data_IF_615862811020
#
_entry.id   IF_615862811020
#
_cell.length_a   1.000
_cell.length_b   1.000
_cell.length_c   1.000
_cell.angle_alpha   90.00
_cell.angle_beta   90.00
_cell.angle_gamma   90.00
#
_symmetry.space_group_name_H-M   'P 1'
#
loop_
_entity.id
_entity.type
_entity.pdbx_description
1 polymer ?
#
# COMPACT_ATOMS: atom_id res chain seq x y z
N UNK A 1 -14.35 4.86 -31.02
CA UNK A 1 -14.76 3.73 -30.09
C UNK A 1 -14.22 3.40 -29.02
N UNK A 2 -14.85 3.26 -27.49
CA UNK A 2 -14.60 3.03 -26.43
C UNK A 2 -13.32 2.11 -26.20
N UNK A 3 -12.28 2.04 -25.59
CA UNK A 3 -11.57 1.01 -25.49
C UNK A 3 -12.10 0.39 -23.79
N UNK A 4 -11.92 -0.92 -24.40
CA UNK A 4 -12.98 -1.58 -22.83
C UNK A 4 -11.90 -2.45 -22.30
N UNK A 5 -11.82 -2.23 -20.91
CA UNK A 5 -10.98 -2.90 -19.76
C UNK A 5 -11.69 -3.99 -18.72
N UNK A 6 -11.69 -5.16 -19.13
CA UNK A 6 -12.45 -6.34 -18.60
C UNK A 6 -11.61 -6.81 -17.49
N UNK A 7 -10.86 -6.85 -16.46
CA UNK A 7 -10.56 -7.36 -15.83
C UNK A 7 -11.00 -8.44 -14.42
N UNK A 8 -10.45 -9.99 -14.50
CA UNK A 8 -11.23 -11.11 -13.55
C UNK A 8 -9.98 -11.22 -12.45
N UNK A 9 -10.76 -11.11 -11.17
CA UNK A 9 -10.26 -11.07 -10.33
C UNK A 9 -10.18 -13.29 -9.74
N UNK A 10 -9.02 -13.62 -10.45
CA UNK A 10 -9.39 -14.95 -10.12
C UNK A 10 -9.91 -15.66 -8.81
N UNK A 11 -9.08 -14.86 -7.55
CA UNK A 11 -8.91 -16.15 -6.20
C UNK A 11 -10.39 -15.55 -5.98
N UNK A 12 -11.31 -14.47 -6.69
CA UNK A 12 -12.06 -14.72 -5.95
C UNK A 12 -13.66 -14.71 -6.79
N UNK A 13 -13.06 -15.22 -7.82
CA UNK A 13 -13.93 -15.90 -8.94
C UNK A 13 -13.97 -17.60 -8.49
N UNK A 14 -15.38 -17.82 -8.13
CA UNK A 14 -15.80 -18.81 -7.70
C UNK A 14 -16.97 -19.58 -8.56
N UNK A 15 -16.78 -20.21 -9.72
CA UNK A 15 -17.77 -20.10 -11.00
C UNK A 15 -18.47 -21.67 -10.22
N UNK A 16 -18.40 -22.24 -9.29
CA UNK A 16 -18.71 -23.74 -9.16
C UNK A 16 -20.10 -23.38 -7.97
N UNK A 17 -19.52 -21.98 -7.44
CA UNK A 17 -20.57 -21.66 -6.25
C UNK A 17 -21.77 -20.42 -6.25
N UNK A 18 -21.43 -19.89 -8.09
CA UNK A 18 -22.06 -18.71 -8.47
C UNK A 18 -23.11 -19.35 -9.33
N UNK A 19 -22.54 -20.89 -10.50
CA UNK A 19 -23.33 -21.05 -11.18
C UNK A 19 -23.59 -20.43 -12.37
N UNK A 20 -22.02 -19.73 -12.80
CA UNK A 20 -21.62 -19.09 -13.75
C UNK A 20 -22.84 -17.74 -14.27
N UNK A 21 -23.13 -16.70 -13.19
CA UNK A 21 -23.95 -16.24 -13.11
C UNK A 21 -23.85 -14.99 -14.48
N UNK A 22 -21.98 -14.45 -14.35
CA UNK A 22 -21.99 -13.60 -15.49
C UNK A 22 -22.28 -14.32 -16.83
N UNK A 23 -21.78 -15.49 -17.48
CA UNK A 23 -22.31 -16.05 -18.55
C UNK A 23 -23.82 -16.09 -19.04
N UNK A 24 -24.88 -16.73 -17.83
CA UNK A 24 -26.05 -16.56 -18.54
C UNK A 24 -26.66 -15.49 -18.21
N UNK A 25 -26.18 -14.41 -17.52
CA UNK A 25 -27.20 -12.46 -17.37
C UNK A 25 -26.01 -12.38 -18.28
N UNK A 26 -25.41 -12.29 -19.20
CA UNK A 26 -24.95 -11.25 -20.24
C UNK A 26 -25.94 -11.18 -21.32
N UNK A 27 -25.87 -10.00 -21.66
CA UNK A 27 -26.82 -9.75 -22.83
C UNK A 27 -26.43 -10.42 -24.32
N UNK A 28 -25.09 -10.01 -24.42
CA UNK A 28 -24.36 -10.54 -25.51
C UNK A 28 -24.01 -11.76 -25.83
N UNK A 29 -24.45 -12.79 -24.89
CA UNK A 29 -24.26 -14.13 -24.59
C UNK A 29 -25.62 -14.99 -24.91
N UNK A 30 -26.59 -13.72 -24.37
CA UNK A 30 -28.05 -14.37 -24.85
C UNK A 30 -28.58 -14.02 -26.11
N UNK A 31 -28.27 -12.94 -27.16
CA UNK A 31 -28.03 -12.21 -28.16
C UNK A 31 -26.93 -13.79 -29.65
N UNK A 32 -26.62 -14.81 -28.51
CA UNK A 32 -25.95 -15.84 -29.55
C UNK A 32 -24.56 -15.62 -30.08
N UNK A 33 -23.62 -14.60 -29.02
CA UNK A 33 -22.04 -14.02 -29.15
C UNK A 33 -21.65 -14.81 -27.91
N UNK A 34 -20.09 -15.27 -28.01
CA UNK A 34 -19.18 -15.58 -27.36
C UNK A 34 -18.34 -14.96 -26.06
N UNK A 35 -19.14 -13.76 -25.48
CA UNK A 35 -18.78 -12.61 -25.38
C UNK A 35 -18.43 -13.06 -23.80
N UNK A 36 -18.52 -13.58 -22.81
CA UNK A 36 -17.94 -14.54 -21.72
C UNK A 36 -18.26 -16.06 -21.96
N UNK A 37 -16.68 -16.51 -21.58
CA UNK A 37 -16.94 -17.96 -21.71
C UNK A 37 -16.36 -18.63 -20.93
N UNK A 38 -16.41 -19.87 -20.46
CA UNK A 38 -15.82 -20.75 -19.47
C UNK A 38 -14.57 -20.73 -19.87
N UNK A 39 -12.81 -20.66 -19.52
CA UNK A 39 -11.98 -21.09 -19.96
C UNK A 39 -11.43 -22.87 -19.13
N UNK A 40 -11.44 -23.49 -20.56
CA UNK A 40 -11.25 -24.69 -20.43
C UNK A 40 -10.01 -25.00 -19.14
N UNK A 41 -9.10 -24.25 -19.27
CA UNK A 41 -7.55 -24.93 -18.37
C UNK A 41 -7.85 -24.12 -16.54
N UNK A 42 -8.37 -22.75 -16.91
CA UNK A 42 -8.55 -22.81 -15.82
C UNK A 42 -9.64 -22.51 -14.74
N UNK A 43 -10.70 -23.28 -15.39
CA UNK A 43 -12.12 -23.46 -15.33
C UNK A 43 -12.76 -21.95 -14.45
N UNK A 44 -12.24 -21.03 -15.34
CA UNK A 44 -12.71 -19.46 -14.57
C UNK A 44 -13.15 -18.45 -15.98
N UNK A 45 -14.43 -17.60 -15.74
CA UNK A 45 -14.86 -17.12 -16.67
C UNK A 45 -13.49 -16.32 -17.43
N UNK A 46 -13.67 -16.22 -18.49
CA UNK A 46 -13.29 -14.98 -19.29
C UNK A 46 -13.90 -14.18 -20.72
N UNK A 47 -13.51 -13.26 -20.45
CA UNK A 47 -13.96 -11.71 -20.95
C UNK A 47 -13.27 -11.58 -22.16
N UNK A 48 -14.13 -11.34 -23.29
CA UNK A 48 -13.97 -11.06 -25.03
C UNK A 48 -14.13 -9.53 -24.45
N UNK A 49 -13.40 -9.09 -25.04
CA UNK A 49 -13.24 -7.28 -24.97
C UNK A 49 -13.91 -6.01 -26.31
N UNK A 50 -13.92 -7.07 -27.80
CA UNK A 50 -13.69 -6.41 -28.88
C UNK A 50 -15.56 -6.80 -28.50
N UNK A 51 -15.83 -8.05 -28.12
CA UNK A 51 -17.50 -8.61 -28.34
C UNK A 51 -18.12 -7.54 -26.97
N UNK A 52 -17.39 -7.31 -25.72
CA UNK A 52 -18.15 -7.05 -24.81
C UNK A 52 -18.75 -5.58 -25.26
N UNK A 53 -20.15 -5.49 -24.69
CA UNK A 53 -20.79 -3.94 -25.24
C UNK A 53 -20.18 -2.91 -23.80
N UNK A 54 -19.83 -3.34 -22.72
CA UNK A 54 -19.49 -2.58 -21.47
C UNK A 54 -20.78 -2.14 -20.64
N UNK A 55 -21.83 -3.18 -20.68
CA UNK A 55 -22.77 -2.63 -19.88
C UNK A 55 -23.12 -2.94 -17.94
N UNK A 56 -21.96 -3.72 -17.95
CA UNK A 56 -21.71 -3.94 -16.57
C UNK A 56 -22.43 -4.81 -15.65
N UNK A 57 -23.22 -5.45 -16.86
CA UNK A 57 -24.32 -6.25 -16.10
C UNK A 57 -24.15 -7.57 -15.15
N UNK A 58 -23.13 -8.86 -15.77
CA UNK A 58 -22.10 -9.80 -15.16
C UNK A 58 -21.08 -8.48 -13.64
N UNK A 59 -20.91 -7.67 -14.09
CA UNK A 59 -20.33 -6.85 -12.44
C UNK A 59 -21.21 -6.79 -11.60
N UNK A 60 -22.65 -6.47 -11.54
CA UNK A 60 -23.61 -6.29 -10.90
C UNK A 60 -23.82 -7.68 -10.45
N UNK A 61 -24.06 -8.75 -10.79
CA UNK A 61 -24.58 -9.98 -10.99
C UNK A 61 -23.80 -11.19 -10.29
N UNK A 62 -22.38 -10.34 -10.33
CA UNK A 62 -21.07 -11.18 -9.77
C UNK A 62 -21.09 -11.20 -8.37
N UNK A 63 -21.50 -12.68 -7.40
CA UNK A 63 -22.16 -12.48 -6.04
C UNK A 63 -20.17 -12.20 -5.25
N UNK A 64 -19.65 -12.28 -5.91
CA UNK A 64 -17.62 -12.06 -5.36
C UNK A 64 -17.18 -11.17 -5.85
N UNK A 65 -17.99 -10.01 -6.76
CA UNK A 65 -17.12 -9.15 -6.86
C UNK A 65 -15.92 -8.78 -8.06
N UNK A 66 -15.85 -10.15 -8.62
CA UNK A 66 -14.99 -10.67 -8.94
C UNK A 66 -14.77 -10.28 -10.23
N UNK A 67 -14.97 -9.37 -10.97
CA UNK A 67 -15.08 -8.76 -12.99
C UNK A 67 -15.14 -7.39 -12.46
N UNK A 68 -14.30 -6.94 -13.05
CA UNK A 68 -14.41 -5.19 -13.09
C UNK A 68 -14.26 -4.95 -14.84
N UNK A 69 -15.66 -4.21 -15.16
CA UNK A 69 -15.44 -3.56 -16.71
C UNK A 69 -15.20 -2.04 -16.29
N UNK A 70 -14.35 -1.70 -17.17
CA UNK A 70 -14.14 -0.25 -17.57
C UNK A 70 -14.48 0.19 -18.74
N UNK A 71 -14.82 1.42 -19.07
CA UNK A 71 -14.74 1.83 -20.46
C UNK A 71 -13.32 3.05 -20.38
N UNK A 72 -12.07 2.90 -21.48
CA UNK A 72 -11.41 4.20 -21.07
C UNK A 72 -11.39 4.59 -22.62
N UNK A 73 -11.02 5.80 -22.56
CA UNK A 73 -10.80 6.53 -23.98
C UNK A 73 -9.79 5.88 -24.50
N UNK A 74 -10.05 5.55 -26.37
CA UNK A 74 -9.29 5.26 -27.27
C UNK A 74 -7.92 5.80 -27.42
N UNK A 75 -7.47 7.04 -26.99
CA UNK A 75 -6.77 7.50 -26.92
C UNK A 75 -5.42 6.57 -26.07
N UNK A 76 -5.95 5.99 -25.00
CA UNK A 76 -5.16 5.42 -23.97
C UNK A 76 -4.58 3.92 -24.51
N UNK A 77 -5.23 3.90 -25.47
CA UNK A 77 -5.18 2.30 -25.97
C UNK A 77 -3.59 2.48 -26.71
N UNK A 78 -3.40 3.27 -27.06
CA UNK A 78 -1.67 3.49 -27.94
C UNK A 78 -0.60 3.22 -26.72
N UNK A 79 -0.65 3.93 -25.80
CA UNK A 79 -0.28 3.96 -24.03
C UNK A 79 0.15 2.88 -23.54
N UNK A 80 -0.40 1.94 -23.99
CA UNK A 80 -0.36 0.42 -23.08
C UNK A 80 1.18 -0.11 -23.00
N UNK A 81 1.66 0.28 -21.78
CA UNK A 81 3.11 -0.55 -21.77
C UNK A 81 3.24 -2.13 -21.06
N UNK A 82 2.52 -2.38 -20.45
CA UNK A 82 2.25 -3.33 -20.03
C UNK A 82 0.74 -4.28 -19.92
N UNK A 83 0.71 -5.77 -20.02
CA UNK A 83 -0.55 -6.13 -19.48
C UNK A 83 0.19 -7.94 -19.32
N UNK A 84 -0.76 -8.66 -18.37
CA UNK A 84 -0.31 -9.88 -17.71
C UNK A 84 -0.56 -11.20 -18.52
N UNK A 85 -1.81 -10.64 -19.28
CA UNK A 85 -2.78 -11.93 -19.93
C UNK A 85 -4.00 -11.13 -20.14
N UNK A 86 -4.80 -12.15 -20.57
CA UNK A 86 -6.51 -11.74 -21.14
C UNK A 86 -6.57 -11.42 -19.34
N UNK A 87 -8.01 -10.59 -19.25
CA UNK A 87 -8.48 -9.98 -18.04
C UNK A 87 -7.20 -10.11 -17.17
N UNK A 88 -6.42 -9.09 -17.26
CA UNK A 88 -5.73 -8.93 -16.34
C UNK A 88 -5.13 -7.48 -16.19
N UNK A 89 -4.46 -7.01 -15.09
CA UNK A 89 -4.22 -5.77 -15.08
C UNK A 89 -3.60 -5.36 -16.30
N UNK A 90 -3.28 -3.89 -16.27
CA UNK A 90 -2.76 -3.21 -17.62
C UNK A 90 -2.39 -1.88 -16.69
N UNK A 91 -0.99 -1.50 -17.29
CA UNK A 91 -0.23 -0.58 -17.06
C UNK A 91 -0.47 0.21 -18.60
N UNK A 92 -0.68 2.05 -18.09
CA UNK A 92 -0.72 2.79 -18.98
C UNK A 92 0.33 4.02 -18.73
N UNK A 93 1.31 4.33 -19.35
CA UNK A 93 2.16 5.44 -19.66
C UNK A 93 3.63 4.97 -18.05
N UNK A 94 4.89 5.54 -17.90
CA UNK A 94 5.85 4.87 -17.74
C UNK A 94 6.64 6.72 -16.85
N UNK A 95 6.79 6.52 -15.86
CA UNK A 95 7.54 7.68 -15.27
C UNK A 95 8.75 7.93 -16.53
N UNK A 96 9.35 9.49 -16.32
CA UNK A 96 10.42 9.53 -16.79
C UNK A 96 11.41 9.39 -15.65
N UNK A 97 12.34 8.66 -15.50
CA UNK A 97 13.38 8.81 -14.36
C UNK A 97 14.33 10.00 -14.99
N UNK A 98 14.53 11.17 -13.90
CA UNK A 98 15.31 12.58 -13.49
C UNK A 98 16.88 12.39 -13.19
N UNK A 99 17.62 12.61 -13.64
CA UNK A 99 18.82 12.46 -13.09
C UNK A 99 19.14 13.79 -11.60
N UNK A 100 19.69 13.53 -10.69
CA UNK A 100 19.76 14.41 -9.68
C UNK A 100 18.44 14.69 -8.69
N UNK A 101 18.03 14.00 -9.19
CA UNK A 101 16.27 14.85 -8.06
C UNK A 101 15.38 13.18 -7.99
N UNK A 102 14.62 13.96 -7.20
CA UNK A 102 13.81 12.58 -6.06
C UNK A 102 12.30 12.73 -6.84
N UNK A 103 11.80 11.80 -7.53
CA UNK A 103 10.59 11.37 -8.07
C UNK A 103 10.25 10.64 -6.79
N UNK A 104 8.79 11.13 -6.80
CA UNK A 104 7.64 10.97 -5.70
C UNK A 104 6.65 10.03 -6.65
N UNK A 105 6.62 9.05 -6.34
CA UNK A 105 5.31 8.00 -7.07
C UNK A 105 3.86 7.86 -6.11
N UNK A 106 3.07 8.76 -6.74
CA UNK A 106 2.14 8.55 -5.53
C UNK A 106 0.45 8.00 -6.02
N UNK A 107 -0.13 6.49 -5.31
CA UNK A 107 -0.98 5.83 -5.93
C UNK A 107 -1.45 4.71 -4.99
N UNK A 108 -2.96 4.91 -5.64
CA UNK A 108 -3.56 3.92 -4.25
C UNK A 108 -2.85 1.87 -4.70
N UNK A 109 -2.94 1.10 -3.72
CA UNK A 109 -2.60 -0.50 -3.91
C UNK A 109 -3.04 -0.93 -5.21
N UNK A 110 -2.44 -1.68 -5.66
CA UNK A 110 -2.90 -2.33 -6.96
C UNK A 110 -3.06 -1.63 -8.14
N UNK A 111 -2.29 -0.71 -8.31
CA UNK A 111 -2.25 0.87 -9.28
C UNK A 111 -1.20 0.21 -10.56
N UNK A 112 -0.20 -0.60 -10.02
CA UNK A 112 0.87 -1.15 -10.68
C UNK A 112 2.36 -0.58 -10.58
N UNK A 113 2.39 0.35 -8.97
CA UNK A 113 3.16 1.15 -8.66
C UNK A 113 4.94 -0.02 -8.52
N UNK A 114 4.52 -1.02 -8.34
CA UNK A 114 6.17 -2.28 -8.29
C UNK A 114 5.60 -2.40 -9.69
N UNK A 115 5.18 -3.22 -10.76
CA UNK A 115 5.03 -3.16 -11.83
C UNK A 115 6.04 -2.08 -12.57
N UNK A 116 5.81 -0.58 -12.22
CA UNK A 116 6.33 0.56 -12.78
C UNK A 116 7.69 0.44 -12.60
N UNK A 117 8.44 -0.42 -11.22
CA UNK A 117 9.50 -0.48 -10.51
C UNK A 117 10.62 -1.38 -11.37
N UNK A 118 9.78 -2.36 -11.63
CA UNK A 118 9.94 -3.55 -12.21
C UNK A 118 10.54 -3.16 -13.67
N UNK A 119 9.91 -2.47 -13.88
CA UNK A 119 9.97 -2.18 -15.88
C UNK A 119 11.19 -1.36 -16.25
N UNK A 120 11.33 0.09 -14.70
CA UNK A 120 11.98 0.67 -15.02
C UNK A 120 13.55 0.23 -14.53
N UNK A 121 13.48 -0.83 -13.72
CA UNK A 121 15.18 -1.50 -13.21
C UNK A 121 15.26 -2.51 -14.33
N UNK A 122 14.17 -2.97 -15.38
CA UNK A 122 14.78 -4.22 -16.24
C UNK A 122 14.69 -5.27 -15.80
N UNK A 123 13.96 -5.76 -14.86
CA UNK A 123 13.32 -6.68 -14.39
C UNK A 123 12.51 -7.62 -15.02
N UNK A 124 11.40 -6.31 -15.51
CA UNK A 124 10.44 -6.80 -16.45
C UNK A 124 10.40 -5.72 -17.98
N UNK A 125 10.86 -6.96 -19.10
CA UNK A 125 10.24 -6.36 -20.34
C UNK A 125 9.09 -5.79 -20.52
N UNK A 126 8.75 -4.86 -21.10
CA UNK A 126 7.48 -4.20 -20.89
C UNK A 126 7.21 -4.62 -22.54
N UNK A 127 5.97 -5.67 -22.66
CA UNK A 127 5.07 -6.03 -23.85
C UNK A 127 4.34 -5.43 -24.36
N UNK A 128 4.07 -3.97 -24.50
CA UNK A 128 3.01 -3.09 -24.88
C UNK A 128 1.86 -3.58 -25.24
N UNK A 129 0.95 -4.43 -24.15
CA UNK A 129 0.24 -5.40 -24.55
C UNK A 129 -0.24 -6.71 -24.93
N UNK A 130 1.08 -6.62 -25.58
CA UNK A 130 1.07 -8.06 -26.93
C UNK A 130 1.81 -9.36 -25.64
N UNK A 131 0.66 -9.61 -24.68
CA UNK A 131 1.33 -10.55 -23.58
C UNK A 131 1.49 -11.71 -24.30
N UNK A 132 0.84 -12.53 -25.32
CA UNK A 132 1.09 -13.51 -26.13
C UNK A 132 2.01 -13.64 -26.98
N UNK A 133 2.22 -12.40 -27.56
CA UNK A 133 3.68 -12.16 -28.62
C UNK A 133 4.47 -11.03 -28.27
N UNK A 134 5.15 -11.70 -27.32
CA UNK A 134 5.88 -10.21 -26.71
C UNK A 134 6.77 -9.44 -27.62
N UNK A 135 6.78 -7.80 -28.00
CA UNK A 135 7.99 -8.15 -28.46
C UNK A 135 9.15 -7.76 -28.60
N UNK A 136 10.35 -7.34 -29.08
CA UNK A 136 11.65 -7.45 -28.71
C UNK A 136 11.53 -6.04 -28.46
N UNK A 137 12.96 -6.30 -28.11
CA UNK A 137 14.04 -4.71 -27.57
C UNK A 137 13.43 -3.72 -28.69
N UNK A 138 14.36 -4.15 -30.16
CA UNK A 138 14.36 -3.09 -31.19
C UNK A 138 12.47 -2.56 -31.34
N UNK A 139 11.40 -3.18 -31.46
CA UNK A 139 9.96 -2.75 -31.12
C UNK A 139 10.13 -1.66 -30.03
N UNK A 140 10.40 -2.12 -29.28
CA UNK A 140 10.21 -1.32 -27.41
C UNK A 140 10.82 0.15 -27.88
N UNK A 141 11.96 0.15 -28.06
CA UNK A 141 12.60 1.65 -28.84
C UNK A 141 12.42 2.18 -29.37
N UNK A 142 11.87 1.46 -30.95
CA UNK A 142 10.72 2.46 -32.05
C UNK A 142 10.14 3.14 -30.73
N UNK A 143 8.71 2.41 -30.23
CA UNK A 143 7.61 2.99 -29.75
C UNK A 143 7.96 4.18 -29.11
N UNK A 144 9.38 4.02 -28.38
CA UNK A 144 9.66 5.10 -27.36
C UNK A 144 10.90 5.93 -28.36
N UNK A 145 10.10 6.29 -29.40
CA UNK A 145 11.05 7.02 -30.47
C UNK A 145 10.89 8.36 -30.04
N UNK A 146 11.63 9.40 -29.58
CA UNK A 146 11.50 10.86 -29.45
C UNK A 146 11.26 11.28 -27.87
N UNK A 147 11.32 10.44 -27.37
CA UNK A 147 10.89 10.18 -25.74
C UNK A 147 12.69 9.82 -24.72
N UNK A 148 12.65 10.61 -24.00
CA UNK A 148 13.89 10.38 -22.47
C UNK A 148 14.04 8.57 -22.24
N UNK A 149 12.44 8.43 -22.16
CA UNK A 149 13.08 6.72 -22.00
C UNK A 149 13.33 5.78 -23.13
N UNK A 150 13.35 6.55 -24.18
CA UNK A 150 14.15 5.47 -25.38
C UNK A 150 15.76 5.12 -24.32
N UNK A 151 16.32 6.19 -24.10
CA UNK A 151 17.79 5.84 -24.07
C UNK A 151 17.94 5.58 -22.49
N UNK A 152 17.51 5.70 -21.68
CA UNK A 152 16.72 4.27 -20.69
C UNK A 152 16.87 3.03 -21.01
N UNK A 153 15.70 2.72 -22.14
CA UNK A 153 15.62 0.92 -22.24
C UNK A 153 17.00 0.65 -23.26
N UNK A 154 17.28 1.64 -24.33
CA UNK A 154 19.17 1.21 -24.62
C UNK A 154 20.19 0.60 -23.84
N UNK A 155 20.23 1.57 -22.42
CA UNK A 155 20.60 1.28 -21.35
C UNK A 155 20.77 -0.06 -20.69
N UNK A 156 19.25 -0.51 -20.97
CA UNK A 156 18.98 -1.78 -20.05
C UNK A 156 18.87 -2.57 -21.01
N UNK A 157 18.99 -2.69 -22.24
CA UNK A 157 19.08 -3.46 -23.19
C UNK A 157 20.22 -4.02 -23.36
N UNK A 158 21.45 -3.18 -23.28
CA UNK A 158 22.71 -3.13 -23.70
C UNK A 158 23.44 -3.69 -21.75
N UNK A 159 22.74 -3.59 -20.86
CA UNK A 159 23.20 -4.22 -19.49
C UNK A 159 24.03 -2.89 -18.79
N UNK A 160 23.79 -1.97 -19.27
CA UNK A 160 24.35 -0.77 -18.68
C UNK A 160 24.22 0.26 -17.80
N UNK A 161 23.11 -0.56 -17.10
CA UNK A 161 22.57 0.53 -16.24
C UNK A 161 22.25 -0.36 -15.15
N UNK A 162 22.70 -0.26 -13.70
CA UNK A 162 22.94 -0.70 -12.76
C UNK A 162 21.79 -0.06 -11.49
N UNK A 163 21.04 -0.87 -11.43
CA UNK A 163 19.95 -0.46 -10.13
C UNK A 163 19.77 -0.86 -8.93
N UNK A 164 19.72 -0.10 -7.55
CA UNK A 164 19.52 -0.88 -6.62
C UNK A 164 17.92 -0.39 -5.94
N UNK A 165 17.59 -1.66 -5.38
CA UNK A 165 15.82 -1.60 -5.36
C UNK A 165 15.50 -1.89 -4.24
N UNK A 166 14.94 -1.53 -2.98
CA UNK A 166 14.80 -1.91 -2.08
C UNK A 166 13.35 -2.61 -1.93
N UNK A 167 13.54 -3.97 -0.85
CA UNK A 167 12.30 -4.70 -1.56
C UNK A 167 10.76 -4.41 -0.81
N UNK A 168 9.91 -4.34 -0.86
CA UNK A 168 8.36 -3.86 -0.36
C UNK A 168 8.37 -5.05 0.79
N UNK A 169 8.86 -5.86 0.94
CA UNK A 169 8.56 -7.00 2.15
C UNK A 169 10.54 -6.97 3.06
N UNK A 170 10.32 -6.29 4.15
CA UNK A 170 12.01 -6.38 4.13
C UNK A 170 12.38 -7.42 5.12
N UNK A 171 11.11 -8.26 5.78
CA UNK A 171 10.97 -9.23 6.43
C UNK A 171 11.94 -10.74 5.72
N UNK A 172 11.75 -10.10 3.94
CA UNK A 172 12.78 -11.45 3.56
C UNK A 172 14.18 -11.26 3.52
N UNK A 173 14.24 -10.77 3.87
CA UNK A 173 15.73 -10.45 3.80
C UNK A 173 16.62 -11.10 4.85
N UNK A 174 15.65 -11.26 6.06
CA UNK A 174 15.68 -12.28 7.20
C UNK A 174 15.74 -13.39 6.87
N UNK A 175 15.05 -13.88 6.11
CA UNK A 175 15.43 -14.83 5.53
C UNK A 175 16.08 -15.70 4.49
N UNK A 176 16.56 -14.65 3.93
CA UNK A 176 17.33 -15.04 2.64
C UNK A 176 18.56 -14.86 3.08
N UNK A 177 19.08 -13.76 4.34
CA UNK A 177 20.77 -14.02 4.81
C UNK A 177 20.87 -13.94 6.46
N UNK A 178 21.83 -14.80 6.77
CA UNK A 178 22.12 -15.59 7.89
C UNK A 178 23.32 -14.92 8.30
N UNK A 179 23.03 -14.11 9.12
CA UNK A 179 24.72 -12.77 9.53
C UNK A 179 23.82 -11.83 10.31
N UNK A 180 25.04 -10.72 10.23
CA UNK A 180 24.46 -9.34 10.98
C UNK A 180 24.56 -8.78 10.23
N UNK A 181 23.60 -7.63 10.41
CA UNK A 181 23.07 -6.05 10.14
C UNK A 181 24.72 -5.77 9.13
N UNK A 182 26.07 -5.78 9.96
CA UNK A 182 26.91 -5.35 9.60
C UNK A 182 28.12 -5.58 8.52
N UNK A 183 27.89 -7.25 8.67
CA UNK A 183 28.40 -7.88 7.43
C UNK A 183 27.19 -7.93 6.03
N UNK A 184 26.39 -7.99 6.09
CA UNK A 184 24.96 -7.45 5.11
C UNK A 184 25.51 -5.95 4.09
N UNK A 185 25.73 -4.74 5.09
CA UNK A 185 26.18 -3.80 4.51
C UNK A 185 27.69 -4.05 4.11
N UNK A 186 28.74 -4.08 4.56
CA UNK A 186 30.18 -4.78 4.36
C UNK A 186 29.88 -5.79 2.96
N UNK A 187 29.17 -6.38 2.68
CA UNK A 187 29.05 -7.24 1.55
C UNK A 187 28.34 -6.41 0.24
N UNK A 188 27.71 -5.24 0.44
CA UNK A 188 27.16 -4.22 -0.82
C UNK A 188 27.50 -2.89 -0.72
N UNK A 189 29.23 -2.72 0.27
CA UNK A 189 29.33 -1.16 -0.27
C UNK A 189 30.30 -1.28 -0.75
N UNK A 190 29.77 -0.39 -2.14
CA UNK A 190 30.61 -0.53 -3.36
C UNK A 190 31.06 1.22 -3.13
N UNK A 191 30.25 2.29 -2.16
CA UNK A 191 30.63 3.47 -2.25
C UNK A 191 31.70 4.11 -0.92
N UNK A 192 31.80 2.61 0.25
CA UNK A 192 32.33 2.99 1.42
C UNK A 192 32.22 4.16 2.28
N UNK A 193 30.51 4.42 1.82
CA UNK A 193 29.33 5.23 3.01
C UNK A 193 29.17 4.11 3.66
N UNK A 194 29.04 3.11 4.53
CA UNK A 194 28.29 2.60 5.25
C UNK A 194 28.51 3.00 6.86
N UNK A 195 29.77 3.11 7.11
CA UNK A 195 29.63 4.24 8.57
C UNK A 195 28.76 5.48 8.71
N UNK A 196 28.95 6.39 7.68
CA UNK A 196 27.84 7.34 7.51
C UNK A 196 26.45 7.28 7.68
N UNK A 197 26.69 5.79 7.09
CA UNK A 197 24.83 5.32 6.88
C UNK A 197 24.19 5.03 8.35
N UNK A 198 25.17 3.53 8.68
CA UNK A 198 24.49 3.52 10.03
C UNK A 198 24.32 4.41 11.20
N UNK A 199 24.95 5.67 10.99
CA UNK A 199 25.33 7.20 12.11
C UNK A 199 23.19 7.81 11.59
N UNK A 200 23.41 8.40 10.22
CA UNK A 200 22.25 8.93 10.02
C UNK A 200 21.41 8.46 10.07
N UNK A 201 21.19 7.14 10.19
CA UNK A 201 20.08 6.20 10.38
C UNK A 201 19.78 5.63 11.75
N UNK A 202 20.71 5.67 12.64
CA UNK A 202 20.73 5.41 14.02
C UNK A 202 20.71 4.00 14.11
N UNK A 203 21.74 3.32 13.25
CA UNK A 203 21.87 1.54 13.81
C UNK A 203 23.26 1.18 14.40
N UNK A 204 23.75 2.30 15.04
CA UNK A 204 25.12 2.03 15.70
C UNK A 204 24.82 0.86 16.85
N UNK A 205 23.83 0.53 17.44
CA UNK A 205 23.49 -0.46 18.29
C UNK A 205 22.85 -1.75 17.94
N UNK A 206 22.25 -1.65 16.64
CA UNK A 206 21.46 -2.63 16.02
C UNK A 206 22.40 -3.18 14.76
N UNK A 207 23.24 -2.88 14.38
CA UNK A 207 24.05 -3.56 13.20
C UNK A 207 24.75 -4.80 13.74
N UNK A 208 25.23 -4.60 14.88
CA UNK A 208 26.35 -6.02 15.01
C UNK A 208 25.05 -6.73 15.52
N UNK A 209 23.76 -7.07 15.49
CA UNK A 209 22.60 -7.78 15.93
C UNK A 209 22.76 -8.70 14.67
N UNK A 210 22.19 -9.65 14.40
CA UNK A 210 21.34 -10.90 13.77
C UNK A 210 20.63 -10.08 12.99
N UNK A 211 20.54 -10.14 11.70
CA UNK A 211 19.37 -9.31 11.30
C UNK A 211 17.68 -10.38 11.16
N UNK A 212 18.03 -11.04 11.80
CA UNK A 212 16.77 -12.24 12.10
C UNK A 212 15.99 -11.56 13.79
N UNK A 213 16.42 -11.20 14.31
CA UNK A 213 16.54 -10.16 15.39
C UNK A 213 16.15 -9.00 15.59
N UNK A 214 16.48 -8.21 14.70
CA UNK A 214 16.15 -6.73 14.40
C UNK A 214 14.90 -6.38 14.30
N UNK A 215 14.19 -5.57 14.89
CA UNK A 215 12.79 -4.85 14.97
C UNK A 215 12.66 -4.24 12.98
N UNK A 216 10.97 -4.23 12.83
CA UNK A 216 10.59 -4.09 11.90
C UNK A 216 11.19 -3.07 11.20
N UNK A 217 11.44 -1.78 12.36
CA UNK A 217 12.06 -0.42 11.79
C UNK A 217 13.18 -0.25 11.39
N UNK A 218 14.07 -1.09 12.30
CA UNK A 218 15.78 -1.33 12.43
C UNK A 218 15.72 -2.31 10.84
N UNK A 219 14.92 -3.27 10.62
CA UNK A 219 15.26 -3.83 8.96
C UNK A 219 14.93 -3.04 8.14
N UNK A 220 13.83 -1.97 8.09
CA UNK A 220 13.69 -1.34 6.95
C UNK A 220 14.20 -0.11 7.05
N UNK A 221 15.39 0.38 8.21
CA UNK A 221 16.63 1.56 8.09
C UNK A 221 17.40 0.63 7.23
N UNK A 222 17.92 -0.54 7.83
CA UNK A 222 18.73 -2.05 7.44
C UNK A 222 19.06 -1.48 5.84
N UNK A 223 17.30 -1.99 5.26
CA UNK A 223 17.34 -2.09 3.92
C UNK A 223 17.16 -0.47 3.17
N UNK A 224 17.50 0.34 3.73
CA UNK A 224 17.43 1.84 3.30
C UNK A 224 18.93 1.78 3.22
N UNK A 225 19.64 1.72 4.04
CA UNK A 225 21.10 1.42 3.97
C UNK A 225 21.93 0.43 2.99
N UNK A 226 21.79 -0.89 2.75
CA UNK A 226 21.76 -1.36 1.56
C UNK A 226 21.52 -1.44 0.85
N UNK A 227 20.28 -0.54 0.34
CA UNK A 227 20.20 -0.11 -1.13
C UNK A 227 20.90 1.29 -1.11
N UNK A 228 20.99 2.25 -0.72
CA UNK A 228 21.89 2.95 -0.53
C UNK A 228 23.89 2.90 -0.43
N UNK A 229 24.21 1.86 -0.30
CA UNK A 229 25.66 1.62 -0.15
C UNK A 229 26.10 1.14 -1.41
N UNK A 230 25.20 0.68 -2.33
CA UNK A 230 25.69 -0.28 -3.59
C UNK A 230 25.79 1.22 -4.68
N UNK A 231 26.82 1.11 -5.41
CA UNK A 231 26.84 2.22 -6.49
C UNK A 231 25.91 1.62 -7.75
N UNK A 232 24.51 2.32 -7.84
CA UNK A 232 23.77 2.02 -8.96
C UNK A 232 23.56 3.63 -9.42
N UNK A 233 23.00 3.38 -10.66
CA UNK A 233 22.79 4.65 -11.83
C UNK A 233 21.60 5.07 -10.90
N UNK A 234 20.39 4.28 -10.65
CA UNK A 234 18.95 4.00 -10.40
C UNK A 234 18.64 3.79 -9.10
N UNK A 235 18.21 4.56 -8.34
CA UNK A 235 17.40 4.28 -6.53
C UNK A 235 16.11 3.90 -6.51
N UNK A 236 15.68 2.97 -6.39
CA UNK A 236 14.03 2.74 -6.12
C UNK A 236 13.64 2.40 -4.51
N UNK A 237 12.94 2.88 -4.07
CA UNK A 237 12.21 2.83 -3.02
C UNK A 237 11.31 2.44 -2.48
N UNK A 238 10.77 1.35 -2.19
CA UNK A 238 8.86 0.57 -2.29
C UNK A 238 9.13 0.78 -0.63
N UNK A 239 8.23 1.53 0.01
CA UNK A 239 7.80 2.00 1.18
C UNK A 239 8.78 2.32 2.55
N UNK A 240 9.75 3.02 1.80
CA UNK A 240 11.65 2.71 2.79
C UNK A 240 10.68 3.58 4.05
N UNK A 241 9.51 4.34 4.66
CA UNK A 241 9.35 4.75 5.48
C UNK A 241 8.73 3.86 6.83
N UNK A 242 7.87 3.07 6.26
CA UNK A 242 7.19 1.37 7.36
C UNK A 242 7.48 1.62 8.28
N UNK A 243 7.02 1.53 9.39
CA UNK A 243 6.95 1.13 11.18
C UNK A 243 8.34 2.31 11.74
N UNK A 244 8.38 3.46 10.88
CA UNK A 244 9.31 4.18 11.42
C UNK A 244 9.08 5.47 12.14
N UNK A 245 9.03 5.91 12.97
CA UNK A 245 8.77 7.07 13.62
C UNK A 245 9.11 8.29 13.41
N UNK A 246 8.68 9.51 13.28
CA UNK A 246 8.78 10.98 13.05
C UNK A 246 10.27 11.07 12.95
N UNK A 247 11.39 10.84 13.56
CA UNK A 247 12.74 10.93 13.22
C UNK A 247 13.26 10.30 12.76
N UNK A 248 13.15 9.00 12.69
CA UNK A 248 13.70 7.90 11.98
C UNK A 248 13.12 8.24 10.47
N UNK A 249 11.99 8.35 10.22
CA UNK A 249 11.65 8.89 8.60
C UNK A 249 12.13 10.03 7.78
N UNK A 250 12.71 11.15 9.07
CA UNK A 250 13.07 12.49 8.59
C UNK A 250 14.83 11.68 8.43
N UNK A 251 15.31 10.99 9.29
CA UNK A 251 16.85 10.15 8.52
C UNK A 251 16.60 9.29 7.34
N UNK A 252 15.96 8.75 7.31
CA UNK A 252 15.62 7.93 6.02
C UNK A 252 15.30 8.76 4.86
N UNK A 253 15.18 10.00 4.66
CA UNK A 253 14.53 11.01 3.81
C UNK A 253 15.92 12.02 3.59
N UNK A 254 16.49 11.84 4.61
CA UNK A 254 17.88 12.95 4.32
C UNK A 254 18.66 11.51 3.70
N UNK A 255 18.65 10.45 3.96
CA UNK A 255 19.79 9.25 3.28
C UNK A 255 19.30 9.60 1.56
N UNK A 256 17.92 9.57 1.40
CA UNK A 256 17.67 9.65 -0.08
C UNK A 256 17.93 10.87 -0.64
N UNK A 257 17.45 11.86 -0.02
CA UNK A 257 17.63 13.36 -0.79
C UNK A 257 19.56 13.51 -1.19
N UNK A 258 20.31 13.11 -0.36
CA UNK A 258 21.72 13.33 -0.51
C UNK A 258 21.89 12.18 -1.52
N UNK A 259 20.99 10.98 -1.99
CA UNK A 259 21.47 10.29 -3.75
C UNK A 259 21.23 11.20 -4.94
N UNK A 260 20.44 11.93 -4.43
CA UNK A 260 19.92 12.52 -5.47
C UNK A 260 20.69 13.60 -6.15
N UNK A 261 21.44 14.45 -4.52
CA UNK A 261 22.57 15.69 -4.52
C UNK A 261 23.30 15.07 -4.82
N UNK A 262 23.68 13.61 -5.37
CA UNK A 262 25.05 13.11 -6.02
C UNK A 262 25.36 12.91 -7.48
N UNK A 263 23.96 13.18 -8.07
CA UNK A 263 23.48 13.26 -9.18
C UNK A 263 22.79 12.23 -9.71
N UNK A 264 22.46 10.97 -8.90
CA UNK A 264 21.99 9.87 -8.91
C UNK A 264 20.18 9.93 -9.30
N UNK A 265 19.83 9.14 -10.09
CA UNK A 265 17.97 9.11 -9.51
C UNK A 265 17.53 8.22 -8.93
N UNK A 266 16.62 9.09 -8.48
CA UNK A 266 15.87 8.20 -7.34
C UNK A 266 14.27 8.10 -7.51
N UNK A 267 13.91 7.29 -7.07
CA UNK A 267 12.31 7.18 -7.27
C UNK A 267 11.88 6.54 -6.09
N UNK A 268 10.88 7.16 -5.06
CA UNK A 268 10.45 6.66 -3.91
C UNK A 268 9.28 6.73 -4.13
N UNK A 269 9.10 5.72 -3.62
CA UNK A 269 7.08 5.33 -3.88
C UNK A 269 6.57 5.18 -2.14
N UNK A 270 5.61 6.45 -1.68
CA UNK A 270 5.24 6.45 -0.15
C UNK A 270 3.18 6.57 -0.46
N UNK A 271 2.97 6.50 1.21
CA UNK A 271 1.95 6.89 1.24
C UNK A 271 1.76 7.56 2.01
N UNK A 272 2.80 8.35 2.97
CA UNK A 272 3.00 9.55 3.97
C UNK A 272 3.03 10.62 3.07
N UNK A 273 2.08 10.82 2.61
CA UNK A 273 2.14 12.68 2.09
C UNK A 273 3.17 13.40 2.59
N UNK A 274 3.11 13.79 3.74
CA UNK A 274 4.26 14.81 4.42
C UNK A 274 5.43 14.18 4.16
N UNK A 275 6.11 12.56 4.39
CA UNK A 275 7.23 12.43 4.34
C UNK A 275 7.69 12.70 2.16
N UNK A 276 6.25 12.78 1.95
CA UNK A 276 6.79 12.20 0.46
C UNK A 276 7.34 13.81 -0.52
N UNK A 277 6.19 14.74 0.49
CA UNK A 277 6.74 16.33 0.34
C UNK A 277 8.12 16.93 0.84
N UNK A 278 8.42 16.28 1.91
CA UNK A 278 9.94 16.62 1.93
C UNK A 278 10.96 15.86 1.42
N UNK A 279 10.70 14.97 1.03
CA UNK A 279 11.80 13.78 0.01
C UNK A 279 11.90 14.03 -1.42
N UNK A 280 10.47 14.38 -1.67
CA UNK A 280 10.49 14.74 -3.31
C UNK A 280 10.56 16.11 -4.00
N UNK A 281 11.00 16.10 -5.30
CA UNK A 281 11.35 16.89 -5.45
C UNK A 281 10.36 17.38 -6.91
N UNK A 282 9.82 15.90 -7.85
CA UNK A 282 8.68 15.95 -8.28
C UNK A 282 7.62 15.09 -7.98
N UNK A 283 6.71 15.02 -8.28
CA UNK A 283 5.73 14.06 -7.77
C UNK A 283 4.79 13.71 -9.25
N UNK A 284 4.34 12.32 -9.12
CA UNK A 284 3.50 11.53 -10.40
C UNK A 284 3.14 10.62 -9.84
N UNK A 285 1.46 10.64 -9.89
CA UNK A 285 0.45 10.30 -9.53
C UNK A 285 -0.19 9.12 -10.35
N UNK A 286 0.14 8.14 -9.70
CA UNK A 286 -0.59 7.06 -10.44
C UNK A 286 -2.05 6.38 -10.07
N UNK A 287 -3.03 6.44 -11.16
CA UNK A 287 -4.21 6.51 -10.97
C UNK A 287 -5.03 5.60 -11.62
N UNK A 288 -6.01 4.97 -11.43
CA UNK A 288 -7.21 4.01 -11.98
C UNK A 288 -8.27 2.96 -11.01
N UNK A 289 -8.02 2.16 -11.65
CA UNK A 289 -8.61 0.90 -10.95
C UNK A 289 -8.41 0.13 -10.24
N UNK A 290 -8.29 -0.21 -8.93
CA UNK A 290 -7.34 -1.66 -8.26
C UNK A 290 -7.36 -2.84 -9.00
N UNK A 291 -6.01 -3.25 -8.97
CA UNK A 291 -6.12 -4.45 -9.90
C UNK A 291 -6.71 -4.43 -11.66
N UNK A 292 -7.31 -3.46 -11.87
CA UNK A 292 -7.88 -3.24 -13.05
C UNK A 292 -6.90 -2.77 -14.36
N UNK A 293 -6.78 -1.75 -13.73
CA UNK A 293 -5.43 -0.63 -14.76
C UNK A 293 -4.85 0.53 -13.78
N UNK A 294 -3.74 1.02 -14.20
CA UNK A 294 -3.04 2.47 -13.79
C UNK A 294 -2.47 2.85 -14.92
N UNK A 295 -2.88 4.39 -14.91
CA UNK A 295 -2.21 5.41 -15.28
C UNK A 295 -1.18 5.95 -14.75
N UNK A 296 -0.19 6.53 -15.16
CA UNK A 296 0.76 7.66 -14.94
C UNK A 296 0.65 8.63 -14.78
N UNK A 297 0.40 9.57 -14.59
CA UNK A 297 0.15 11.11 -14.95
C UNK A 297 1.56 11.78 -15.83
N UNK A 298 1.32 12.89 -16.09
CA UNK A 298 2.30 13.90 -16.37
C UNK A 298 2.85 14.67 -14.88
N UNK A 299 4.15 14.49 -14.76
CA UNK A 299 4.84 15.01 -14.07
C UNK A 299 5.01 16.40 -13.60
N UNK A 300 4.46 16.55 -12.20
CA UNK A 300 4.13 17.63 -11.44
C UNK A 300 5.47 18.12 -10.23
N UNK A 301 4.93 19.32 -9.95
CA UNK A 301 6.21 19.76 -8.86
C UNK A 301 5.06 19.02 -7.42
N UNK A 302 6.08 18.80 -6.39
CA UNK A 302 5.87 18.25 -5.31
C UNK A 302 4.19 18.96 -4.67
N UNK A 303 4.29 19.77 -4.31
CA UNK A 303 3.00 20.63 -3.74
C UNK A 303 1.55 20.49 -4.57
N UNK A 304 2.13 20.87 -5.84
CA UNK A 304 0.93 20.24 -7.13
C UNK A 304 0.16 18.91 -6.89
N UNK A 305 1.14 18.26 -6.64
CA UNK A 305 1.04 16.45 -7.03
C UNK A 305 0.41 15.99 -5.67
N UNK A 306 0.89 16.21 -4.71
CA UNK A 306 0.08 16.17 -2.79
C UNK A 306 -1.65 16.45 -3.31
N UNK A 307 -1.47 18.46 -3.92
CA UNK A 307 -3.23 18.36 -3.59
C UNK A 307 -3.97 17.71 -4.81
N UNK A 308 -3.17 17.91 -5.87
CA UNK A 308 -4.42 16.67 -7.06
C UNK A 308 -4.87 15.62 -6.79
N UNK A 309 -3.72 15.41 -6.06
CA UNK A 309 -4.20 13.65 -5.53
C UNK A 309 -5.07 14.10 -4.32
N UNK A 310 -4.83 14.79 -3.41
CA UNK A 310 -5.83 15.44 -2.30
C UNK A 310 -7.29 15.74 -2.69
N UNK A 311 -7.74 16.12 -4.02
CA UNK A 311 -8.64 16.82 -4.73
C UNK A 311 -9.34 15.65 -5.69
N UNK A 312 -8.73 14.35 -6.08
CA UNK A 312 -8.81 13.69 -6.71
C UNK A 312 -9.35 13.80 -8.06
N UNK A 313 -9.32 14.93 -8.35
CA UNK A 313 -8.90 15.14 -9.91
C UNK A 313 -7.52 16.11 -10.44
N UNK A 314 -7.17 15.57 -11.80
CA UNK A 314 -5.38 15.94 -12.73
C UNK A 314 -6.39 16.90 -13.60
N UNK A 315 -6.36 18.76 -13.37
CA UNK A 315 -6.35 19.54 -14.24
C UNK A 315 -6.07 18.93 -16.00
N UNK A 316 -4.75 18.85 -15.64
CA UNK A 316 -3.94 18.89 -17.13
C UNK A 316 -4.82 17.54 -17.82
N UNK A 317 -4.73 16.82 -17.21
CA UNK A 317 -5.81 15.62 -18.09
C UNK A 317 -7.05 15.68 -17.85
N UNK A 318 -7.56 16.43 -17.97
CA UNK A 318 -8.80 16.43 -17.16
C UNK A 318 -10.25 15.32 -16.99
N UNK A 319 -8.89 14.92 -16.06
CA UNK A 319 -9.66 13.12 -15.24
C UNK A 319 -10.02 13.57 -13.61
N UNK A 320 -10.72 12.96 -13.44
CA UNK A 320 -11.36 13.53 -11.75
C UNK A 320 -11.60 11.27 -11.71
N UNK A 321 -10.12 10.64 -10.64
CA UNK A 321 -9.96 9.59 -10.67
C UNK A 321 -10.62 9.01 -9.33
N UNK A 322 -11.32 10.17 -8.17
CA UNK A 322 -11.85 9.87 -7.59
C UNK A 322 -13.45 11.18 -7.06
N UNK A 323 -14.49 10.76 -6.66
CA UNK A 323 -15.64 11.53 -6.68
C UNK A 323 -15.32 12.13 -5.29
N UNK A 324 -15.14 11.83 -4.16
CA UNK A 324 -14.90 12.83 -2.67
C UNK A 324 -13.32 12.71 -2.61
N UNK A 325 -13.23 14.54 -2.26
CA UNK A 325 -11.92 15.13 -1.84
C UNK A 325 -11.71 14.92 -0.26
N UNK A 326 -10.45 14.50 -0.08
CA UNK A 326 -9.60 14.28 1.28
C UNK A 326 -10.03 16.07 1.87
N UNK A 327 -11.41 16.35 2.65
CA UNK A 327 -11.16 17.34 3.07
C UNK A 327 -10.25 17.15 4.62
N UNK A 328 -9.43 17.95 5.42
CA UNK A 328 -9.04 18.08 6.44
C UNK A 328 -9.71 19.64 7.32
N UNK A 329 -10.71 19.14 8.15
CA UNK A 329 -11.67 19.90 8.80
C UNK A 329 -10.28 20.63 9.90
N UNK A 330 -10.07 21.82 9.45
CA UNK A 330 -9.15 22.53 10.62
C UNK A 330 -10.25 22.61 11.35
N UNK A 331 -10.26 21.72 12.56
CA UNK A 331 -11.48 21.96 14.08
C UNK A 331 -11.20 23.21 14.41
N UNK A 332 -12.32 24.00 14.21
CA UNK A 332 -12.70 25.13 14.38
C UNK A 332 -13.70 24.45 15.56
N UNK A 333 -12.96 23.75 16.21
CA UNK A 333 -13.40 23.69 17.79
C UNK A 333 -12.67 24.29 18.79
N UNK A 334 -13.12 25.77 18.12
CA UNK A 334 -13.16 27.13 19.66
C UNK A 334 -14.50 27.08 19.59
N UNK A 335 -15.52 26.33 19.23
CA UNK A 335 -16.72 25.91 19.38
C UNK A 335 -16.96 25.22 20.95
N UNK A 336 -16.95 25.37 21.94
CA UNK A 336 -17.75 25.00 22.96
C UNK A 336 -17.07 23.54 23.69
N UNK A 337 -16.30 23.40 24.71
CA UNK A 337 -15.78 22.43 25.70
C UNK A 337 -17.36 22.54 26.42
N UNK A 338 -18.51 21.60 25.73
CA UNK A 338 -19.35 21.32 26.66
C UNK A 338 -18.54 20.31 27.60
N UNK A 339 -18.82 20.40 29.18
CA UNK A 339 -18.43 19.86 30.24
C UNK A 339 -18.97 18.46 29.71
N UNK A 340 -17.89 17.93 29.19
CA UNK A 340 -18.04 16.14 28.44
C UNK A 340 -18.09 16.01 29.66
N UNK A 341 -18.70 14.90 30.45
CA UNK A 341 -18.61 13.95 31.30
C UNK A 341 -17.32 13.16 31.34
N UNK A 342 -16.42 13.26 32.18
CA UNK A 342 -14.98 12.61 32.29
C UNK A 342 -15.12 11.37 32.73
N UNK A 343 -15.39 10.06 31.39
CA UNK A 343 -15.41 8.89 31.73
C UNK A 343 -14.36 8.04 32.05
N UNK A 344 -12.91 8.43 32.16
CA UNK A 344 -11.98 7.58 32.32
C UNK A 344 -10.86 8.87 33.13
N UNK A 345 -10.31 8.49 34.50
CA UNK A 345 -9.78 9.35 35.17
C UNK A 345 -8.76 8.51 35.89
N UNK A 346 -7.69 8.78 34.96
CA UNK A 346 -6.07 7.75 35.71
C UNK A 346 -5.39 8.63 36.42
N UNK A 347 -4.82 8.27 37.78
CA UNK A 347 -3.73 9.06 38.99
C UNK A 347 -2.29 8.85 37.60
N UNK A 348 -1.25 9.12 38.20
CA UNK A 348 -0.16 8.96 37.78
C UNK A 348 0.16 7.65 37.56
N UNK A 349 -0.18 7.07 36.32
CA UNK A 349 0.69 5.44 36.14
C UNK A 349 2.27 4.93 36.19
N UNK A 350 3.02 4.24 36.95
CA UNK A 350 4.21 3.60 36.48
C UNK A 350 4.17 2.11 36.17
N UNK A 351 5.14 1.91 35.17
CA UNK A 351 5.47 0.25 35.08
C UNK A 351 6.69 0.49 34.63
N UNK A 352 7.39 -0.83 35.24
CA UNK A 352 8.83 -1.51 35.21
C UNK A 352 8.78 -2.35 34.89
N UNK A 353 9.98 -2.43 33.91
CA UNK A 353 10.56 -4.02 33.07
C UNK A 353 11.89 -4.24 33.63
N UNK A 354 12.27 -4.92 33.22
CA UNK A 354 13.86 -4.91 33.19
C UNK A 354 14.56 -4.07 32.58
N UNK A 355 14.32 -3.89 31.88
CA UNK A 355 15.14 -2.77 30.60
C UNK A 355 14.06 -1.72 30.27
N UNK A 356 13.11 -1.39 30.55
CA UNK A 356 12.41 0.10 30.34
C UNK A 356 11.18 0.25 31.39
N UNK A 357 11.15 1.52 31.09
CA UNK A 357 10.27 1.69 32.72
C UNK A 357 9.77 2.98 31.83
N UNK A 358 8.52 3.30 31.73
CA UNK A 358 7.17 4.03 31.68
C UNK A 358 6.69 4.86 32.71
N UNK A 359 6.86 6.54 32.87
CA UNK A 359 5.80 6.98 33.92
C UNK A 359 4.56 8.00 33.00
N UNK A 360 3.26 7.45 33.25
CA UNK A 360 2.35 8.32 32.56
C UNK A 360 1.75 9.20 33.61
N UNK A 361 1.80 10.46 33.20
CA UNK A 361 1.57 11.56 34.10
C UNK A 361 -0.13 11.35 34.46
N UNK A 362 -0.67 11.62 35.31
CA UNK A 362 -2.53 11.73 35.95
C UNK A 362 -2.87 12.70 34.70
N UNK A 363 -4.75 11.95 33.63
CA UNK A 363 -5.19 12.01 32.64
C UNK A 363 -6.36 11.82 33.32
N UNK A 364 -6.98 12.35 31.92
CA UNK A 364 -8.35 12.41 31.84
C UNK A 364 -9.31 12.33 30.20
N UNK A 365 -10.12 11.74 30.29
CA UNK A 365 -10.75 11.20 28.85
C UNK A 365 -11.75 11.84 28.97
N UNK A 366 -12.75 12.84 28.06
CA UNK A 366 -14.46 13.08 28.29
C UNK A 366 -14.90 12.36 27.41
N UNK A 367 -16.37 12.09 27.40
CA UNK A 367 -17.16 11.48 26.02
C UNK A 367 -17.24 12.30 25.15
N UNK A 368 -17.35 11.35 23.79
CA UNK A 368 -17.21 11.77 22.38
C UNK A 368 -15.73 12.78 22.27
N UNK A 369 -14.79 12.74 22.79
CA UNK A 369 -13.47 13.51 22.35
C UNK A 369 -12.76 11.70 21.57
N UNK A 370 -11.91 11.92 21.38
CA UNK A 370 -10.69 11.44 19.84
C UNK A 370 -9.49 11.86 20.43
N UNK A 371 -8.93 10.59 21.42
CA UNK A 371 -7.50 11.48 22.33
C UNK A 371 -6.95 10.87 21.21
N UNK A 372 -5.61 11.48 20.65
CA UNK A 372 -4.05 10.85 19.99
C UNK A 372 -3.23 10.91 20.53
N UNK A 373 -2.51 9.59 20.37
CA UNK A 373 -1.50 9.38 21.36
C UNK A 373 0.09 9.95 20.23
N UNK A 374 0.76 10.73 20.52
CA UNK A 374 1.68 10.67 19.68
C UNK A 374 3.54 10.29 20.45
N UNK A 375 4.36 9.72 19.78
CA UNK A 375 5.66 9.79 20.37
C UNK A 375 6.48 9.03 19.06
N UNK A 376 8.13 8.68 19.81
CA UNK A 376 8.92 8.20 18.99
C UNK A 376 8.28 6.51 18.95
N UNK A 377 9.22 5.70 18.61
CA UNK A 377 9.16 4.15 18.84
C UNK A 377 9.57 4.02 20.22
N UNK A 378 9.36 2.76 21.18
CA UNK A 378 9.39 2.66 22.61
C UNK A 378 9.27 4.05 23.45
N UNK A 379 9.04 4.73 23.75
CA UNK A 379 8.60 5.49 24.57
C UNK A 379 8.00 5.15 25.57
N UNK A 380 7.04 3.82 25.70
CA UNK A 380 5.73 3.37 26.38
C UNK A 380 4.49 4.10 25.74
N UNK A 381 3.88 4.29 24.48
CA UNK A 381 2.92 4.51 23.85
C UNK A 381 1.89 3.17 23.94
N UNK A 382 2.84 2.11 23.70
CA UNK A 382 1.39 0.74 23.86
C UNK A 382 1.20 0.16 25.05
N UNK A 383 2.42 0.81 26.06
CA UNK A 383 2.28 0.37 27.40
C UNK A 383 1.16 1.12 28.14
N UNK A 384 1.26 2.57 27.63
CA UNK A 384 0.21 3.42 28.18
C UNK A 384 -1.49 3.16 28.05
N UNK A 385 -1.31 2.58 26.72
CA UNK A 385 -2.67 2.19 25.88
C UNK A 385 -2.98 0.97 26.59
N UNK A 386 -2.14 -0.44 27.14
CA UNK A 386 -2.47 -1.46 27.88
C UNK A 386 -2.87 -1.46 29.18
N UNK A 387 -2.46 -0.56 29.91
CA UNK A 387 -2.47 0.21 31.06
C UNK A 387 -4.18 1.01 31.43
N UNK A 388 -4.24 1.39 30.34
CA UNK A 388 -5.63 2.38 30.32
C UNK A 388 -6.73 1.43 30.15
N UNK A 389 -6.23 0.51 28.96
CA UNK A 389 -7.01 -0.96 28.69
C UNK A 389 -7.72 -1.84 29.39
N UNK A 390 -6.23 -1.80 30.93
CA UNK A 390 -6.38 -2.79 31.81
C UNK A 390 -5.83 -4.37 31.29
N UNK A 391 -5.26 -3.92 30.10
CA UNK A 391 -4.42 -5.62 29.48
C UNK A 391 -3.18 -5.83 30.10
N UNK A 392 -2.88 -5.34 30.79
CA UNK A 392 -1.53 -4.85 31.38
C UNK A 392 -1.61 -4.24 32.75
N UNK A 393 -1.06 -4.77 33.84
CA UNK A 393 -2.00 -3.82 35.11
C UNK A 393 -0.22 -3.19 35.42
N UNK A 394 -0.72 -1.75 35.70
CA UNK A 394 0.33 -0.71 36.17
C UNK A 394 1.32 -1.21 37.86
N UNK A 395 2.28 -1.17 38.03
CA UNK A 395 3.21 -1.66 39.06
C UNK A 395 2.81 0.04 40.21
N UNK A 396 2.30 0.63 39.79
CA UNK A 396 2.33 1.96 40.57
C UNK A 396 0.82 2.49 39.74
N UNK A 397 -0.26 2.58 40.78
CA UNK A 397 -1.66 4.16 40.53
C UNK A 397 -2.38 2.43 39.59
N UNK A 398 -3.63 3.25 39.45
CA UNK A 398 -4.75 2.43 38.92
C UNK A 398 -6.05 3.09 38.37
N UNK A 399 -6.20 2.07 36.88
CA UNK A 399 -7.39 2.60 36.13
C UNK A 399 -8.65 2.16 36.92
N UNK A 400 -9.46 3.33 36.48
CA UNK A 400 -11.36 2.81 37.07
C UNK A 400 -11.79 1.87 36.00
N UNK A 401 -11.94 0.54 36.62
CA UNK A 401 -12.10 -0.94 35.47
C UNK A 401 -14.02 -0.91 35.30
N UNK A 402 -14.76 -0.40 35.28
CA UNK A 402 -16.18 0.10 35.53
C UNK A 402 -16.37 -0.18 34.00
N UNK A 403 -15.77 0.36 33.04
CA UNK A 403 -15.91 0.70 31.63
C UNK A 403 -15.69 -0.26 31.23
N UNK A 404 -16.43 -0.73 29.85
CA UNK A 404 -15.95 -1.83 28.82
C UNK A 404 -15.36 -1.15 27.83
N UNK A 405 -14.07 -1.97 27.46
CA UNK A 405 -12.54 -1.09 26.79
C UNK A 405 -12.66 -2.18 25.83
N UNK A 406 -13.12 -1.58 24.76
CA UNK A 406 -12.96 -2.76 23.42
C UNK A 406 -11.22 -2.26 23.20
N UNK A 407 -10.09 -3.36 23.03
CA UNK A 407 -8.47 -3.17 22.87
C UNK A 407 -8.47 -3.85 21.42
N UNK A 408 -7.99 -3.43 20.11
CA UNK A 408 -7.04 -3.81 18.93
C UNK A 408 -5.56 -3.65 19.28
N UNK A 409 -4.99 -5.48 19.42
CA UNK A 409 -3.51 -5.08 19.69
C UNK A 409 -2.54 -4.52 18.26
N UNK A 410 -1.73 -4.49 18.64
CA UNK A 410 -0.26 -3.83 17.88
C UNK A 410 -0.32 -4.75 16.56
N UNK A 411 -0.08 -5.63 17.25
CA UNK A 411 0.78 -6.90 16.23
C UNK A 411 -0.79 -8.11 15.85
N UNK A 412 -1.11 -7.98 14.58
CA UNK A 412 -2.19 -9.26 14.71
C UNK A 412 -1.68 -10.75 14.36
N UNK A 413 -1.76 -11.67 14.86
CA UNK A 413 -1.99 -13.49 13.93
C UNK A 413 -2.69 -13.42 13.30
N UNK A 414 -2.42 -14.26 12.04
CA UNK A 414 -3.83 -14.88 11.23
C UNK A 414 -3.82 -16.35 11.36
N UNK A 415 -3.09 -16.96 12.83
CA UNK A 415 -2.73 -18.27 12.76
C UNK A 415 -4.43 -18.90 12.94
N UNK A 416 -5.63 -18.02 13.31
CA UNK A 416 -7.41 -18.90 13.49
C UNK A 416 -7.65 -19.22 11.54
N UNK A 417 -8.09 -20.48 11.61
CA UNK A 417 -8.68 -20.99 10.39
C UNK A 417 -10.14 -21.13 10.88
N UNK A 418 -10.63 -19.61 10.66
CA UNK A 418 -12.27 -19.12 10.72
C UNK A 418 -12.74 -17.91 9.90
N UNK A 419 -13.68 -18.64 9.41
CA UNK A 419 -14.25 -17.18 8.48
C UNK A 419 -14.53 -15.68 9.11
N UNK A 420 -14.36 -14.94 8.53
CA UNK A 420 -14.68 -13.46 8.61
C UNK A 420 -15.51 -12.86 9.36
N UNK A 421 -16.98 -13.77 8.64
CA UNK A 421 -18.29 -13.13 8.99
C UNK A 421 -18.51 -13.97 10.46
N UNK A 422 -17.70 -15.13 10.78
CA UNK A 422 -17.93 -15.55 11.99
C UNK A 422 -17.70 -14.78 13.70
N UNK A 423 -16.31 -14.15 12.96
CA UNK A 423 -15.61 -13.16 13.65
C UNK A 423 -16.49 -12.21 14.04
N UNK A 424 -16.85 -11.67 12.90
CA UNK A 424 -17.67 -10.52 13.26
C UNK A 424 -18.85 -10.58 14.07
N UNK A 425 -19.55 -11.90 13.99
CA UNK A 425 -20.83 -11.93 14.27
C UNK A 425 -20.79 -12.57 15.98
N UNK A 426 -19.19 -12.69 16.10
CA UNK A 426 -18.99 -13.01 17.93
C UNK A 426 -18.75 -11.72 18.40
N UNK A 427 -18.26 -10.73 17.90
CA UNK A 427 -17.82 -9.68 18.14
C UNK A 427 -19.02 -8.65 18.38
N UNK A 428 -20.34 -8.62 17.32
CA UNK A 428 -21.84 -8.11 17.55
C UNK A 428 -22.76 -8.52 18.50
N UNK A 429 -22.13 -9.56 19.42
CA UNK A 429 -23.05 -10.81 20.29
C UNK A 429 -24.06 -10.83 19.82
N UNK A 430 -24.27 -11.12 18.06
CA UNK A 430 -25.15 -11.48 16.46
C UNK A 430 -25.14 -10.86 15.56
N UNK A 431 -25.67 -11.41 14.43
CA UNK A 431 -25.70 -11.80 13.26
C UNK A 431 -25.44 -10.00 12.66
N UNK A 432 -24.33 -9.47 12.00
CA UNK A 432 -23.62 -8.42 11.62
C UNK A 432 -24.62 -7.97 10.37
N UNK A 433 -24.94 -9.46 9.25
CA UNK A 433 -25.51 -9.45 7.98
C UNK A 433 -26.77 -8.51 7.90
N UNK A 434 -27.00 -7.61 7.51
CA UNK A 434 -28.43 -7.31 7.69
C UNK A 434 -28.72 -5.93 9.04
N UNK A 435 -27.90 -5.95 9.55
CA UNK A 435 -27.86 -4.85 11.21
C UNK A 435 -27.24 -3.45 10.94
N UNK A 436 -27.80 -2.42 12.20
CA UNK A 436 -27.05 -1.50 11.64
C UNK A 436 -25.43 -1.07 11.65
N UNK A 437 -25.16 -1.98 12.24
CA UNK A 437 -23.53 -1.78 12.73
C UNK A 437 -22.96 -2.52 11.07
N UNK A 438 -23.36 -3.13 10.19
CA UNK A 438 -23.36 -3.33 8.68
C UNK A 438 -22.98 -2.53 8.39
N UNK A 439 -24.15 -1.46 8.04
CA UNK A 439 -24.42 -0.07 7.02
C UNK A 439 -23.53 0.99 7.76
N UNK A 440 -22.91 1.12 9.14
CA UNK A 440 -22.19 2.02 9.83
C UNK A 440 -20.83 1.56 9.89
N UNK A 441 -20.49 0.61 10.01
CA UNK A 441 -18.85 0.11 10.66
C UNK A 441 -18.29 -0.79 8.95
N UNK A 442 -19.55 -1.80 9.02
CA UNK A 442 -18.66 -2.75 7.85
C UNK A 442 -18.32 -2.21 6.41
N UNK A 443 -19.67 -1.71 5.83
CA UNK A 443 -19.56 -1.06 4.91
C UNK A 443 -18.91 -0.44 4.11
N UNK A 444 -18.17 0.66 5.45
CA UNK A 444 -17.25 1.84 5.09
C UNK A 444 -16.09 1.50 4.84
N UNK A 445 -16.05 0.44 5.47
CA UNK A 445 -14.28 -0.46 5.41
C UNK A 445 -14.42 -1.49 4.21
N UNK A 446 -15.34 -1.54 3.33
CA UNK A 446 -15.49 -2.75 2.41
C UNK A 446 -15.11 -4.03 3.01
N UNK A 447 -15.39 -4.59 3.77
CA UNK A 447 -14.86 -6.04 4.59
C UNK A 447 -16.16 -6.91 4.14
N UNK A 448 -17.40 -6.91 3.84
CA UNK A 448 -18.15 -7.88 2.76
C UNK A 448 -17.75 -8.78 2.08
N UNK A 449 -16.71 -8.55 0.61
CA UNK A 449 -16.38 -9.47 0.30
C UNK A 449 -15.35 -9.98 0.94
N UNK A 450 -15.49 -10.27 2.12
CA UNK A 450 -13.81 -11.04 2.88
C UNK A 450 -14.84 -11.99 3.96
N UNK A 451 -16.11 -11.97 3.96
CA UNK A 451 -17.19 -12.65 4.94
C UNK A 451 -16.03 -14.16 4.95
N UNK A 452 -16.15 -14.56 3.26
CA UNK A 452 -16.21 -16.14 3.32
C UNK A 452 -14.73 -16.48 3.18
N UNK A 453 -13.45 -15.45 3.50
CA UNK A 453 -12.77 -15.46 3.56
C UNK A 453 -12.28 -15.96 5.03
N UNK A 454 -11.07 -17.38 5.30
CA UNK A 454 -10.45 -17.90 6.34
C UNK A 454 -9.92 -16.71 6.96
N UNK A 455 -9.48 -16.24 8.20
CA UNK A 455 -8.52 -15.10 8.59
C UNK A 455 -6.57 -15.12 8.50
N UNK A 456 -6.86 -16.55 8.17
CA UNK A 456 -5.39 -17.58 7.96
C UNK A 456 -5.18 -17.02 6.37
N UNK A 457 -6.05 -16.50 5.55
CA UNK A 457 -5.62 -16.22 4.03
C UNK A 457 -5.94 -14.82 3.72
N UNK A 458 -6.15 -14.41 4.99
CA UNK A 458 -5.70 -12.31 4.34
C UNK A 458 -4.64 -11.54 4.34
N UNK A 459 -4.36 -11.42 3.89
CA UNK A 459 -4.00 -10.06 3.38
C UNK A 459 -3.40 -9.03 4.82
N UNK A 460 -2.07 -8.81 4.95
CA UNK A 460 -1.83 -7.53 6.37
C UNK A 460 -3.00 -6.47 6.58
N UNK A 461 -3.37 -6.12 4.94
CA UNK A 461 -4.27 -4.68 5.26
C UNK A 461 -5.70 -5.32 5.11
N UNK A 462 -5.90 -6.53 4.59
CA UNK A 462 -7.52 -6.83 4.92
C UNK A 462 -7.50 -7.61 6.17
N UNK A 463 -6.51 -8.39 7.27
CA UNK A 463 -6.57 -8.41 8.88
C UNK A 463 -6.47 -6.94 9.57
N UNK A 464 -5.41 -6.16 9.20
CA UNK A 464 -5.78 -4.94 10.01
C UNK A 464 -7.29 -4.21 9.85
N UNK A 465 -7.87 -4.16 8.73
CA UNK A 465 -9.65 -3.47 8.18
C UNK A 465 -10.51 -4.60 9.32
N UNK A 466 -10.24 -6.13 8.94
CA UNK A 466 -11.04 -6.65 10.26
C UNK A 466 -10.93 -6.80 11.39
N UNK A 467 -9.67 -6.53 12.25
CA UNK A 467 -9.60 -6.01 13.43
C UNK A 467 -9.88 -4.86 14.23
N UNK A 468 -10.03 -3.81 13.05
CA UNK A 468 -10.81 -2.17 13.48
C UNK A 468 -11.72 -2.59 13.47
N UNK A 469 -12.66 -3.68 12.78
CA UNK A 469 -14.07 -3.56 12.75
C UNK A 469 -14.99 -4.44 13.94
N UNK A 470 -13.96 -5.70 14.36
CA UNK A 470 -14.20 -6.15 15.43
C UNK A 470 -14.03 -5.83 16.60
N UNK A 471 -13.28 -4.47 16.78
CA UNK A 471 -12.77 -4.08 17.99
C UNK A 471 -14.22 -3.17 18.40
N UNK A 472 -14.27 -2.35 16.79
CA UNK A 472 -15.50 -1.33 17.19
C UNK A 472 -16.75 -1.68 17.49
N UNK A 473 -16.81 -3.76 17.17
CA UNK A 473 -18.45 -4.26 17.47
C UNK A 473 -18.18 -4.52 18.87
N UNK A 474 -17.28 -4.66 19.81
CA UNK A 474 -17.44 -4.99 20.81
C UNK A 474 -17.85 -3.53 22.02
#
# INVERSE_FOLDING_TARGET
MTQRVAVLDKELCQPKKCGLECIKYCPVNKSGADCIVLNEETNKALIDEDICNGCGICVKVCPFEAITIVNLATELATDKIHQYGQNSFRLYKLPTPKKGQVIGLLGRNGMGKSTVINILSGNLKPNLGKYDEPPEWDEILKFYSGTELKSHFEKIKDNQISASIKPQQVYNISQVFDGTGKELLEKYDERGIMNQLIKTLDLENSVGQNVKELSGGELQRLAVAVTSVKDADFYFFDEPSSYNDIYQRTSVAKVIQNLAKTGKSVMVVEHDLTLLDYVSDLIEVLYGISSAYGIVSNVLSTKVGINVFLDGYLPNENIRFRDKKFSFDVSTTAGQFLEAETIIKYPILEKKYSSFSVTVEAGQVHRGEVLGILGANSLGKTTMMKMIANVEKPDSGSVDTKLKIAYKPQYLSNDIDVDVISVLNKANEGLVEGSQEEEQIVDPLKIKKLYNKSIKNLSGGELQKVSIVTCLLQ
#
